data_IF_195641292476
#
_entry.id   IF_195641292476
#
_cell.length_a   1.000
_cell.length_b   1.000
_cell.length_c   1.000
_cell.angle_alpha   90.00
_cell.angle_beta   90.00
_cell.angle_gamma   90.00
#
_symmetry.space_group_name_H-M   'P 1'
#
loop_
_entity.id
_entity.type
_entity.pdbx_description
1 polymer ?
#
# COMPACT_ATOMS: atom_id res chain seq x y z
N UNK A 1 -34.09 10.96 20.95
CA UNK A 1 -33.37 11.17 19.48
C UNK A 1 -32.99 12.11 18.88
N UNK A 2 -31.63 12.52 19.19
CA UNK A 2 -31.54 14.33 19.61
C UNK A 2 -31.51 14.55 17.70
N UNK A 3 -32.37 15.85 17.79
CA UNK A 3 -32.41 16.79 16.33
C UNK A 3 -31.02 16.30 15.67
N UNK A 4 -29.94 16.76 16.05
CA UNK A 4 -28.43 16.91 15.93
C UNK A 4 -28.21 15.64 15.12
N UNK A 5 -28.68 13.97 15.51
CA UNK A 5 -28.15 12.43 15.10
C UNK A 5 -28.95 12.62 13.85
N UNK A 6 -30.25 13.32 13.59
CA UNK A 6 -30.96 13.40 12.76
C UNK A 6 -30.79 13.88 11.06
N UNK A 7 -29.95 15.40 11.80
CA UNK A 7 -28.82 16.20 10.38
C UNK A 7 -27.81 15.31 9.99
N UNK A 8 -27.22 14.59 10.63
CA UNK A 8 -26.07 13.73 10.32
C UNK A 8 -26.44 12.88 9.68
N UNK A 9 -27.52 12.46 9.76
CA UNK A 9 -28.08 10.92 8.95
C UNK A 9 -28.71 11.65 7.29
N UNK A 10 -29.28 12.78 7.82
CA UNK A 10 -30.20 13.69 6.06
C UNK A 10 -28.65 14.12 5.52
N UNK A 11 -27.50 14.11 6.08
CA UNK A 11 -26.32 15.08 5.47
C UNK A 11 -25.69 13.85 4.58
N UNK A 12 -25.34 13.04 5.74
CA UNK A 12 -24.63 11.68 4.72
C UNK A 12 -25.47 10.87 3.67
N UNK A 13 -27.05 10.57 4.09
CA UNK A 13 -28.16 10.52 2.57
C UNK A 13 -27.54 11.13 1.82
N UNK A 14 -27.62 12.61 1.91
CA UNK A 14 -27.50 13.37 0.75
C UNK A 14 -26.33 13.56 0.07
N UNK A 15 -25.06 12.92 0.74
CA UNK A 15 -24.10 12.95 -0.01
C UNK A 15 -24.04 11.45 -0.69
N UNK A 16 -24.78 10.78 -1.42
CA UNK A 16 -24.96 9.66 -1.53
C UNK A 16 -25.33 9.38 -2.91
N UNK A 17 -26.47 10.27 -3.07
CA UNK A 17 -26.41 10.49 -4.76
C UNK A 17 -25.39 10.84 -6.00
N UNK A 18 -25.67 9.73 -6.85
CA UNK A 18 -24.03 10.11 -7.75
C UNK A 18 -24.73 11.09 -8.89
N UNK A 19 -23.38 11.65 -9.19
CA UNK A 19 -23.15 12.86 -9.43
C UNK A 19 -23.77 11.99 -11.11
N UNK A 20 -25.29 12.89 -11.75
CA UNK A 20 -25.82 11.96 -12.92
C UNK A 20 -26.30 12.87 -13.61
N UNK A 21 -26.87 14.19 -12.84
CA UNK A 21 -27.83 15.51 -14.00
C UNK A 21 -26.63 15.78 -14.83
N UNK A 22 -27.76 16.38 -16.05
CA UNK A 22 -26.89 17.47 -16.73
C UNK A 22 -26.39 18.65 -16.04
N UNK A 23 -27.03 18.90 -14.95
CA UNK A 23 -26.95 20.44 -14.30
C UNK A 23 -25.09 20.23 -13.68
N UNK A 24 -25.19 19.27 -13.10
CA UNK A 24 -23.53 18.82 -11.94
C UNK A 24 -22.85 18.97 -13.48
N UNK A 25 -22.95 18.15 -14.63
CA UNK A 25 -22.23 18.54 -15.51
C UNK A 25 -21.35 20.20 -15.98
N UNK A 26 -22.42 20.82 -16.14
CA UNK A 26 -22.53 21.97 -16.86
C UNK A 26 -22.07 22.89 -15.84
N UNK A 27 -22.03 22.66 -14.13
CA UNK A 27 -21.57 23.17 -13.20
C UNK A 27 -20.17 22.68 -13.21
N UNK A 28 -19.90 21.95 -13.17
CA UNK A 28 -18.00 21.11 -13.18
C UNK A 28 -17.55 21.61 -14.28
N UNK A 29 -18.15 21.54 -15.77
CA UNK A 29 -17.22 22.59 -16.60
C UNK A 29 -17.06 23.89 -16.68
N UNK A 30 -18.12 24.79 -16.23
CA UNK A 30 -18.23 26.10 -15.87
C UNK A 30 -16.92 26.48 -14.98
N UNK A 31 -16.83 25.34 -13.62
CA UNK A 31 -16.07 25.92 -12.23
C UNK A 31 -14.60 25.19 -13.00
N UNK A 32 -14.27 24.56 -13.68
CA UNK A 32 -12.77 24.37 -14.73
C UNK A 32 -12.93 25.33 -15.90
N UNK A 33 -13.34 25.45 -16.66
CA UNK A 33 -12.95 26.81 -17.35
C UNK A 33 -12.51 27.82 -16.52
N UNK A 34 -13.52 28.39 -15.23
CA UNK A 34 -13.13 29.68 -14.59
C UNK A 34 -12.24 29.17 -13.61
N UNK A 35 -11.45 28.19 -13.42
CA UNK A 35 -9.90 27.95 -13.25
C UNK A 35 -9.25 28.17 -13.71
N UNK A 36 -9.37 27.60 -14.87
CA UNK A 36 -8.69 28.28 -16.11
C UNK A 36 -7.76 29.27 -16.64
N UNK A 37 -9.26 29.92 -16.91
CA UNK A 37 -9.35 31.19 -16.52
C UNK A 37 -8.13 32.14 -15.75
N UNK A 38 -8.38 31.86 -14.45
CA UNK A 38 -7.59 31.74 -13.04
C UNK A 38 -5.99 31.54 -13.26
N UNK A 39 -5.68 30.77 -13.98
CA UNK A 39 -4.44 29.68 -13.83
C UNK A 39 -4.51 28.52 -12.92
N UNK A 40 -5.54 28.19 -12.13
CA UNK A 40 -5.69 27.42 -10.75
C UNK A 40 -5.73 26.10 -11.35
N UNK A 41 -4.96 25.48 -10.33
CA UNK A 41 -5.14 23.58 -10.34
C UNK A 41 -6.43 23.27 -10.63
N UNK A 42 -6.85 21.92 -11.24
CA UNK A 42 -8.08 20.99 -11.57
C UNK A 42 -8.41 21.04 -10.15
N UNK A 43 -7.50 20.23 -8.90
CA UNK A 43 -7.28 19.88 -8.02
C UNK A 43 -8.55 20.70 -7.58
N UNK A 44 -7.93 22.37 -7.23
CA UNK A 44 -8.28 23.25 -5.91
C UNK A 44 -9.98 23.43 -6.73
N UNK A 45 -9.87 23.44 -8.12
CA UNK A 45 -11.45 23.45 -8.79
C UNK A 45 -12.64 22.41 -8.29
N UNK A 46 -11.99 21.19 -8.25
CA UNK A 46 -12.51 20.59 -8.01
C UNK A 46 -12.77 20.14 -6.75
N UNK A 47 -11.81 20.85 -5.41
CA UNK A 47 -12.68 20.78 -4.15
C UNK A 47 -13.18 21.79 -3.91
N UNK A 48 -13.37 23.21 -4.74
CA UNK A 48 -14.06 23.99 -4.49
C UNK A 48 -15.71 24.00 -4.74
N UNK A 49 -15.92 22.28 -5.29
CA UNK A 49 -17.21 21.95 -5.51
C UNK A 49 -17.75 21.33 -4.37
N UNK A 50 -17.29 21.03 -3.25
CA UNK A 50 -17.35 20.46 -1.89
C UNK A 50 -19.03 20.96 -1.82
N UNK A 51 -20.07 19.88 -1.40
CA UNK A 51 -20.85 20.29 -1.01
C UNK A 51 -22.38 21.25 -2.07
N UNK A 52 -21.80 21.35 -3.14
CA UNK A 52 -22.70 21.98 -4.13
C UNK A 52 -23.63 20.57 -4.72
N UNK A 53 -24.34 21.18 -4.88
CA UNK A 53 -26.11 20.23 -5.31
C UNK A 53 -25.71 18.91 -4.37
N UNK A 54 -25.66 19.08 -3.14
CA UNK A 54 -25.07 17.98 -1.82
C UNK A 54 -23.71 16.99 -2.63
N UNK A 55 -23.56 17.08 -3.49
CA UNK A 55 -22.56 15.85 -3.69
C UNK A 55 -20.93 16.60 -2.96
N UNK A 56 -19.91 15.32 -2.41
CA UNK A 56 -19.15 15.52 -1.65
C UNK A 56 -17.86 15.28 -2.70
N UNK A 57 -16.50 16.40 -2.19
CA UNK A 57 -15.80 16.20 -3.13
C UNK A 57 -15.63 15.48 -3.86
N UNK A 58 -15.59 14.22 -3.27
CA UNK A 58 -14.96 12.36 -3.87
C UNK A 58 -15.55 12.59 -4.93
N UNK A 59 -17.20 12.47 -5.03
CA UNK A 59 -18.07 11.91 -6.27
C UNK A 59 -17.65 12.81 -6.82
N UNK A 60 -17.14 14.05 -7.15
CA UNK A 60 -16.97 15.07 -8.04
C UNK A 60 -15.89 14.45 -9.31
N UNK A 61 -14.77 14.20 -7.93
CA UNK A 61 -13.28 13.61 -8.79
C UNK A 61 -13.99 12.50 -9.15
N UNK A 62 -14.52 11.15 -8.48
CA UNK A 62 -14.93 9.78 -9.26
C UNK A 62 -15.61 10.13 -10.80
N UNK A 63 -16.45 11.43 -10.77
CA UNK A 63 -17.06 11.62 -11.86
C UNK A 63 -16.46 12.34 -13.05
N UNK A 64 -15.32 13.28 -12.31
CA UNK A 64 -14.62 13.63 -13.47
C UNK A 64 -13.71 12.93 -14.22
N UNK A 65 -13.34 11.71 -13.76
CA UNK A 65 -12.33 10.98 -13.36
C UNK A 65 -12.96 9.91 -14.72
N UNK A 66 -14.41 9.79 -14.60
CA UNK A 66 -15.31 8.81 -15.54
C UNK A 66 -15.27 9.38 -17.08
N UNK A 67 -15.57 10.61 -16.65
CA UNK A 67 -16.14 11.58 -17.92
C UNK A 67 -14.92 12.42 -18.32
N UNK A 68 -13.72 12.07 -17.90
CA UNK A 68 -12.81 12.76 -17.91
C UNK A 68 -12.22 13.70 -19.35
N UNK A 69 -12.68 12.99 -20.47
CA UNK A 69 -12.24 13.01 -21.84
C UNK A 69 -13.22 13.75 -22.50
N UNK A 70 -14.49 13.54 -22.40
CA UNK A 70 -15.71 14.61 -22.66
C UNK A 70 -15.32 16.12 -22.06
N UNK A 71 -15.71 15.71 -20.40
CA UNK A 71 -15.15 17.08 -19.86
C UNK A 71 -14.39 17.79 -20.35
N UNK A 72 -13.18 17.40 -20.30
CA UNK A 72 -11.44 18.12 -20.91
C UNK A 72 -12.29 18.32 -22.54
N UNK A 73 -12.61 17.97 -23.57
CA UNK A 73 -13.51 18.76 -24.79
C UNK A 73 -14.38 19.52 -24.52
N UNK A 74 -15.14 19.56 -23.72
CA UNK A 74 -15.84 20.30 -23.48
C UNK A 74 -15.77 21.89 -22.83
N UNK A 75 -14.58 21.68 -21.88
CA UNK A 75 -13.87 22.75 -21.56
C UNK A 75 -13.04 23.45 -22.54
N UNK A 76 -12.23 22.58 -23.36
CA UNK A 76 -11.33 22.89 -24.92
C UNK A 76 -12.48 23.87 -25.73
N UNK A 77 -13.83 23.33 -25.78
CA UNK A 77 -14.57 23.89 -26.58
C UNK A 77 -14.96 25.12 -26.13
N UNK A 78 -15.23 25.24 -24.70
CA UNK A 78 -15.93 26.60 -24.12
C UNK A 78 -15.12 27.42 -23.89
N UNK A 79 -13.38 27.46 -23.21
CA UNK A 79 -12.05 28.14 -23.53
C UNK A 79 -12.41 28.96 -24.73
N UNK A 80 -12.63 28.05 -26.11
CA UNK A 80 -12.26 28.79 -27.22
C UNK A 80 -13.11 29.85 -27.68
N UNK A 81 -14.40 29.51 -27.14
CA UNK A 81 -15.58 30.02 -27.48
C UNK A 81 -15.56 31.44 -26.68
N UNK A 82 -14.91 31.36 -25.61
CA UNK A 82 -14.72 32.37 -24.33
C UNK A 82 -13.44 33.33 -24.87
N UNK A 83 -12.71 33.20 -26.25
CA UNK A 83 -11.27 34.09 -26.56
C UNK A 83 -10.04 33.87 -26.09
N UNK A 84 -10.76 32.82 -24.40
CA UNK A 84 -8.73 32.45 -23.76
C UNK A 84 -8.30 31.27 -24.44
N UNK A 85 -6.82 32.08 -24.95
CA UNK A 85 -5.99 31.22 -26.01
C UNK A 85 -6.29 30.09 -24.91
N UNK A 86 -6.17 28.68 -25.11
CA UNK A 86 -5.31 27.53 -24.92
C UNK A 86 -4.30 27.54 -24.54
N UNK A 87 -3.76 27.91 -23.19
CA UNK A 87 -1.96 27.30 -22.84
C UNK A 87 -2.09 25.67 -23.52
N UNK A 88 -0.93 25.83 -24.31
CA UNK A 88 -1.07 24.34 -24.58
C UNK A 88 -0.53 23.36 -23.15
N UNK A 89 -0.57 21.82 -23.75
CA UNK A 89 -1.42 21.43 -22.39
C UNK A 89 0.28 20.76 -22.11
N UNK A 90 -0.31 21.76 -20.45
CA UNK A 90 1.54 21.82 -20.34
C UNK A 90 2.27 20.06 -20.13
N UNK A 91 3.21 20.34 -20.90
CA UNK A 91 4.40 19.56 -21.78
C UNK A 91 4.97 19.15 -20.35
N UNK A 92 4.81 17.68 -20.65
CA UNK A 92 5.26 16.83 -19.51
C UNK A 92 7.28 17.16 -19.47
N UNK A 93 7.34 18.00 -18.41
CA UNK A 93 8.72 17.73 -18.27
C UNK A 93 9.54 17.06 -19.34
N UNK A 94 9.84 17.56 -20.36
CA UNK A 94 10.91 16.63 -21.56
C UNK A 94 12.70 17.23 -21.06
N UNK A 95 13.43 16.16 -20.42
CA UNK A 95 14.81 16.07 -20.58
C UNK A 95 15.26 16.86 -21.83
N UNK A 96 15.92 18.36 -21.43
CA UNK A 96 17.14 18.46 -22.14
C UNK A 96 17.78 17.67 -23.11
N UNK A 97 18.02 17.91 -24.57
CA UNK A 97 18.78 17.33 -25.38
C UNK A 97 20.17 17.99 -25.48
N UNK A 98 21.37 17.42 -25.37
CA UNK A 98 22.85 17.65 -25.19
C UNK A 98 23.05 18.26 -27.06
N UNK A 99 24.02 18.52 -27.69
CA UNK A 99 24.18 18.30 -29.29
C UNK A 99 25.17 17.94 -29.90
N UNK A 100 24.88 17.48 -31.08
CA UNK A 100 25.99 17.05 -32.13
C UNK A 100 26.92 16.01 -32.81
N UNK A 101 26.44 15.03 -33.61
CA UNK A 101 27.31 14.86 -34.33
C UNK A 101 26.74 14.50 -35.65
N UNK A 102 27.69 14.62 -36.63
CA UNK A 102 27.00 14.68 -37.88
C UNK A 102 27.27 13.20 -38.66
N UNK A 103 26.73 13.16 -39.82
CA UNK A 103 26.77 12.13 -40.93
C UNK A 103 25.89 11.82 -41.84
N UNK A 104 25.67 12.45 -42.96
CA UNK A 104 25.79 11.85 -44.40
C UNK A 104 24.41 11.23 -44.75
N UNK A 105 23.80 11.71 -45.88
CA UNK A 105 22.93 11.48 -46.78
C UNK A 105 22.88 9.75 -47.50
N UNK A 106 21.95 9.21 -47.76
CA UNK A 106 20.91 9.18 -48.86
C UNK A 106 19.79 7.98 -49.07
N UNK A 107 18.85 7.81 -50.31
CA UNK A 107 17.75 8.21 -50.69
C UNK A 107 16.85 6.88 -50.15
N UNK A 108 15.80 8.30 -49.97
CA UNK A 108 14.45 7.46 -50.74
C UNK A 108 13.79 5.90 -51.12
N UNK A 109 12.51 5.82 -50.45
CA UNK A 109 11.82 4.68 -51.41
C UNK A 109 10.64 4.77 -50.53
N UNK A 110 9.70 4.70 -51.36
CA UNK A 110 7.95 4.80 -51.13
C UNK A 110 7.23 4.00 -50.73
N UNK A 111 5.81 4.91 -50.35
CA UNK A 111 4.78 4.01 -50.06
C UNK A 111 4.23 2.85 -49.12
N UNK A 112 3.41 3.19 -48.01
CA UNK A 112 2.89 1.67 -47.97
C UNK A 112 1.62 2.38 -46.85
N UNK A 113 0.61 1.93 -46.96
CA UNK A 113 0.04 1.99 -46.22
C UNK A 113 -0.57 1.40 -44.76
N UNK A 114 -0.97 2.90 -44.05
CA UNK A 114 -1.14 2.48 -42.74
C UNK A 114 -2.11 1.59 -42.24
N UNK A 115 -1.65 0.22 -42.66
CA UNK A 115 -3.28 -0.23 -41.86
C UNK A 115 -3.35 -0.61 -40.58
N UNK A 116 -4.43 -0.02 -39.94
CA UNK A 116 -4.76 -0.83 -38.79
C UNK A 116 -4.61 -2.59 -38.42
N UNK A 117 -3.64 -3.03 -37.58
CA UNK A 117 -3.84 -4.53 -37.24
C UNK A 117 -3.76 -4.74 -36.02
N UNK A 118 -4.65 -4.15 -35.24
CA UNK A 118 -5.75 -5.11 -34.06
C UNK A 118 -4.73 -7.04 -34.03
N UNK A 119 -3.69 -6.95 -33.92
CA UNK A 119 -3.48 -8.73 -33.80
C UNK A 119 -2.39 -8.64 -32.35
N UNK A 120 -3.03 -9.12 -30.97
CA UNK A 120 -3.15 -9.84 -29.91
C UNK A 120 -2.47 -11.00 -30.55
N UNK A 121 -1.24 -11.11 -30.61
CA UNK A 121 -0.57 -11.96 -30.74
C UNK A 121 0.86 -12.58 -29.86
N UNK A 122 0.70 -12.11 -28.51
CA UNK A 122 1.81 -11.95 -27.43
C UNK A 122 2.71 -13.28 -28.28
N UNK A 123 3.80 -12.87 -28.82
CA UNK A 123 5.00 -13.71 -28.47
C UNK A 123 5.11 -14.24 -27.41
N UNK A 124 4.97 -15.86 -27.12
CA UNK A 124 6.00 -16.38 -25.50
C UNK A 124 7.05 -15.30 -25.59
N UNK A 125 7.17 -14.97 -24.24
CA UNK A 125 8.13 -14.13 -23.67
C UNK A 125 9.34 -15.63 -24.04
N UNK A 126 10.30 -15.21 -24.60
CA UNK A 126 11.63 -15.74 -25.49
C UNK A 126 12.42 -15.18 -24.24
N UNK A 127 12.41 -16.01 -23.21
CA UNK A 127 13.48 -15.87 -21.74
C UNK A 127 14.91 -16.04 -22.58
N UNK A 128 15.86 -15.30 -23.30
CA UNK A 128 17.21 -15.45 -23.98
C UNK A 128 17.78 -15.98 -22.51
N UNK A 129 18.14 -16.98 -22.54
CA UNK A 129 18.73 -17.75 -21.30
C UNK A 129 20.52 -17.36 -21.20
N UNK A 130 20.92 -16.08 -22.66
CA UNK A 130 21.82 -15.59 -22.49
C UNK A 130 21.78 -14.12 -22.02
N UNK A 131 20.65 -13.71 -21.79
CA UNK A 131 20.51 -12.06 -20.94
C UNK A 131 21.24 -12.12 -19.46
N UNK A 132 22.48 -11.85 -18.96
CA UNK A 132 22.32 -11.76 -17.73
C UNK A 132 21.44 -11.18 -16.88
N UNK A 133 21.14 -11.47 -15.44
CA UNK A 133 19.98 -11.25 -15.09
C UNK A 133 20.28 -9.65 -14.62
N UNK A 134 19.64 -8.92 -14.93
CA UNK A 134 19.79 -7.28 -14.76
C UNK A 134 20.20 -6.77 -13.70
N UNK A 135 20.71 -7.64 -12.40
CA UNK A 135 21.48 -6.46 -11.24
C UNK A 135 22.54 -7.53 -10.78
N UNK A 136 22.65 -8.43 -11.97
CA UNK A 136 24.71 -9.11 -11.52
C UNK A 136 25.97 -8.33 -11.59
N UNK A 137 25.76 -7.36 -12.01
CA UNK A 137 27.18 -6.52 -12.24
C UNK A 137 27.22 -5.15 -11.52
N UNK A 138 26.68 -5.28 -10.11
CA UNK A 138 26.71 -4.26 -9.01
C UNK A 138 28.07 -4.95 -8.25
N UNK A 139 29.00 -4.82 -8.26
CA UNK A 139 30.21 -5.00 -7.59
C UNK A 139 29.94 -4.60 -5.91
N UNK A 140 29.45 -5.02 -4.70
CA UNK A 140 29.48 -4.62 -3.86
C UNK A 140 30.99 -4.11 -3.48
N UNK A 141 31.30 -2.92 -3.23
CA UNK A 141 32.52 -2.57 -3.17
C UNK A 141 32.52 -3.46 -1.72
N UNK A 142 34.30 -3.50 -1.47
CA UNK A 142 34.64 -4.06 -0.50
C UNK A 142 34.32 -3.35 1.18
N UNK A 143 34.01 -4.04 1.93
CA UNK A 143 33.20 -3.32 3.39
C UNK A 143 34.38 -2.58 4.52
N UNK A 144 34.40 -1.29 4.21
CA UNK A 144 35.58 -0.80 5.48
C UNK A 144 35.78 -1.31 6.23
N UNK A 145 37.27 -1.51 6.51
CA UNK A 145 37.62 -1.94 7.96
C UNK A 145 37.47 -1.21 9.39
N UNK A 146 37.28 0.15 8.92
CA UNK A 146 37.03 1.20 9.99
C UNK A 146 35.67 1.67 10.16
N UNK A 147 35.22 2.21 11.27
CA UNK A 147 33.78 3.40 11.48
C UNK A 147 34.08 4.09 10.36
N UNK A 148 33.11 4.59 9.60
CA UNK A 148 33.24 5.40 9.05
C UNK A 148 33.42 6.89 9.37
N UNK A 149 34.19 7.83 9.35
CA UNK A 149 33.90 9.23 9.88
C UNK A 149 32.55 10.03 9.53
N UNK A 150 31.61 10.33 10.40
CA UNK A 150 30.59 11.45 10.64
C UNK A 150 30.53 12.73 9.68
N UNK A 151 29.78 12.69 8.32
CA UNK A 151 29.87 13.61 7.43
C UNK A 151 29.23 15.00 8.32
N UNK A 152 30.29 15.80 8.21
CA UNK A 152 29.90 17.48 9.02
C UNK A 152 29.39 18.54 7.93
N UNK A 153 29.30 17.81 6.44
CA UNK A 153 28.72 19.06 5.74
C UNK A 153 27.10 19.13 5.65
N UNK A 154 26.95 20.34 6.12
CA UNK A 154 25.23 20.11 6.07
C UNK A 154 24.81 21.30 5.11
N UNK A 155 24.07 20.79 3.86
CA UNK A 155 23.52 21.60 2.72
C UNK A 155 21.79 22.09 2.79
N UNK A 156 21.54 22.84 3.49
CA UNK A 156 20.22 23.18 4.00
C UNK A 156 18.99 23.14 3.14
N UNK A 157 18.17 22.69 2.79
CA UNK A 157 17.11 22.79 1.52
C UNK A 157 16.22 23.02 1.87
N UNK A 158 14.97 24.40 1.94
CA UNK A 158 14.18 24.52 2.12
C UNK A 158 13.40 24.06 3.93
N UNK A 159 12.41 23.12 3.98
CA UNK A 159 12.06 22.68 4.68
C UNK A 159 12.71 21.81 5.58
N UNK A 160 14.00 21.63 4.77
CA UNK A 160 14.81 20.31 5.90
C UNK A 160 16.35 20.81 5.58
N UNK A 161 17.34 19.16 5.35
CA UNK A 161 18.72 19.21 4.96
C UNK A 161 18.33 18.29 3.78
N UNK A 162 19.26 18.64 2.92
CA UNK A 162 19.54 17.48 1.61
C UNK A 162 20.59 16.71 1.84
N UNK A 163 20.61 15.70 1.56
CA UNK A 163 21.46 14.78 1.40
C UNK A 163 22.23 14.82 0.88
N UNK A 164 24.11 14.89 1.05
CA UNK A 164 25.27 14.91 0.45
C UNK A 164 25.73 13.79 0.21
N UNK A 165 26.82 14.12 -0.62
CA UNK A 165 27.37 13.00 -1.64
C UNK A 165 28.33 12.22 -0.61
N UNK A 166 28.34 12.94 0.63
CA UNK A 166 29.43 12.58 1.82
C UNK A 166 28.15 11.64 2.53
N UNK A 167 27.04 12.11 2.92
CA UNK A 167 25.40 11.37 3.29
C UNK A 167 25.42 9.82 2.70
N UNK A 168 25.42 9.74 1.60
CA UNK A 168 25.50 8.69 1.01
C UNK A 168 26.43 7.93 0.71
N UNK A 169 28.09 7.98 0.77
CA UNK A 169 28.80 7.32 0.61
C UNK A 169 29.33 6.71 2.26
N UNK A 170 28.77 7.84 3.86
CA UNK A 170 28.72 7.31 4.98
C UNK A 170 27.68 6.43 4.78
N UNK A 171 26.50 6.61 4.63
CA UNK A 171 25.13 5.98 4.64
C UNK A 171 25.52 4.18 4.02
N UNK A 172 26.22 4.00 2.50
CA UNK A 172 26.47 2.62 2.33
C UNK A 172 27.35 2.08 3.15
N UNK A 173 28.37 3.02 3.21
CA UNK A 173 29.58 2.42 4.57
C UNK A 173 29.56 1.93 5.47
N UNK A 174 28.28 2.74 6.00
CA UNK A 174 27.62 2.18 7.78
C UNK A 174 26.83 1.07 7.48
N UNK A 175 26.31 1.04 6.56
CA UNK A 175 25.12 -0.91 6.85
C UNK A 175 26.25 -1.77 6.60
N UNK A 176 27.51 -1.67 5.50
CA UNK A 176 28.35 -2.12 5.41
C UNK A 176 29.31 -2.82 6.46
N UNK A 177 29.60 -1.79 7.05
CA UNK A 177 30.54 -2.11 8.63
C UNK A 177 30.15 -2.47 9.73
N UNK A 178 28.34 -1.81 9.49
CA UNK A 178 27.13 -2.69 10.78
C UNK A 178 27.29 -3.90 10.54
N UNK A 179 26.55 -4.49 9.22
CA UNK A 179 26.52 -6.00 9.30
C UNK A 179 27.57 -6.80 9.30
N UNK A 180 28.73 -6.29 9.31
CA UNK A 180 29.95 -7.51 9.93
C UNK A 180 29.78 -7.56 10.78
N UNK A 181 29.78 -6.13 11.91
CA UNK A 181 29.65 -6.61 13.18
C UNK A 181 28.10 -7.73 13.83
N UNK A 182 27.46 -6.82 13.31
CA UNK A 182 25.89 -7.95 13.30
C UNK A 182 25.09 -8.01 12.75
N UNK A 183 25.08 -9.13 11.50
CA UNK A 183 24.12 -9.11 10.75
C UNK A 183 22.27 -9.51 10.91
N UNK A 184 21.98 -9.89 11.99
CA UNK A 184 20.62 -9.29 12.80
C UNK A 184 20.49 -8.39 12.97
N UNK A 185 20.43 -6.87 12.27
CA UNK A 185 20.13 -5.78 12.55
C UNK A 185 18.64 -5.59 11.39
N UNK A 186 17.93 -5.30 11.71
CA UNK A 186 17.03 -4.38 10.88
C UNK A 186 17.01 -3.00 9.91
N UNK A 187 16.30 -3.30 9.27
CA UNK A 187 16.37 -1.66 8.23
C UNK A 187 16.22 -0.33 9.05
N UNK A 188 15.31 -0.73 10.64
CA UNK A 188 14.84 0.13 10.99
C UNK A 188 15.87 0.53 11.90
N UNK A 189 16.31 -0.60 12.71
CA UNK A 189 17.73 -0.26 13.55
C UNK A 189 18.89 0.27 13.35
N UNK A 190 19.20 0.39 12.07
CA UNK A 190 20.00 1.20 11.45
C UNK A 190 19.84 2.25 10.78
N UNK A 191 18.58 3.04 10.39
CA UNK A 191 18.15 3.87 10.28
C UNK A 191 18.23 4.64 11.70
N UNK A 192 17.72 4.04 13.04
CA UNK A 192 18.31 5.06 14.11
C UNK A 192 19.36 4.91 14.61
N UNK A 193 20.39 4.20 14.50
CA UNK A 193 21.98 4.22 14.37
C UNK A 193 22.79 5.27 13.40
N UNK A 194 21.90 5.22 12.36
CA UNK A 194 22.31 6.81 11.45
C UNK A 194 21.96 7.90 11.76
N UNK A 195 20.87 8.04 12.35
CA UNK A 195 20.47 9.26 13.29
C UNK A 195 20.85 9.79 13.95
N UNK A 196 21.54 9.10 15.46
CA UNK A 196 22.18 9.33 16.33
C UNK A 196 23.73 9.73 15.62
N UNK A 197 24.33 9.11 14.90
CA UNK A 197 25.68 9.09 14.15
C UNK A 197 25.47 11.09 13.36
N UNK A 198 24.51 11.28 12.57
CA UNK A 198 24.04 11.92 11.84
C UNK A 198 22.88 12.75 11.95
N UNK A 199 23.25 13.69 13.42
CA UNK A 199 22.25 14.06 13.81
C UNK A 199 21.39 15.16 12.72
N UNK A 200 21.61 15.34 11.53
CA UNK A 200 21.05 16.50 11.01
C UNK A 200 20.18 15.43 9.99
N UNK A 201 20.35 14.39 10.09
CA UNK A 201 18.99 13.84 9.48
C UNK A 201 18.21 12.99 10.25
N UNK A 202 17.29 12.63 10.24
CA UNK A 202 16.29 12.06 11.35
C UNK A 202 16.03 10.08 10.95
N UNK A 203 15.63 9.29 11.75
CA UNK A 203 15.75 7.96 11.15
C UNK A 203 14.56 7.89 10.25
N UNK A 204 13.71 8.90 9.99
CA UNK A 204 12.46 8.57 9.11
C UNK A 204 12.83 9.11 7.86
N UNK A 205 14.02 10.20 7.66
CA UNK A 205 14.31 10.87 6.81
C UNK A 205 15.15 9.80 6.12
N UNK A 206 16.41 9.07 6.86
CA UNK A 206 17.19 8.22 6.32
C UNK A 206 15.90 6.73 5.78
N UNK A 207 15.29 6.55 6.18
CA UNK A 207 13.74 5.27 5.85
C UNK A 207 13.75 5.97 4.50
N UNK A 208 13.36 6.90 4.71
CA UNK A 208 12.60 7.26 2.74
C UNK A 208 13.93 7.41 2.41
N UNK A 209 15.03 8.19 2.31
CA UNK A 209 16.41 7.81 1.49
C UNK A 209 16.74 6.02 1.20
N UNK A 210 16.31 5.29 1.83
CA UNK A 210 16.78 4.00 1.77
C UNK A 210 15.48 3.49 0.82
N UNK A 211 14.72 3.88 0.82
CA UNK A 211 13.37 3.14 -0.18
C UNK A 211 13.73 3.76 -1.11
N UNK A 212 14.02 5.25 -1.70
CA UNK A 212 14.34 5.81 -2.75
C UNK A 212 16.27 4.65 -3.29
N UNK A 213 16.65 4.45 -2.82
CA UNK A 213 18.09 4.18 -3.04
C UNK A 213 18.14 3.13 -2.86
N UNK A 214 17.16 1.53 -2.77
CA UNK A 214 17.75 0.77 -1.78
C UNK A 214 18.33 -0.59 -2.73
N UNK A 215 18.63 -0.76 -3.88
CA UNK A 215 19.35 -1.34 -4.53
C UNK A 215 20.25 -2.08 -4.09
N UNK A 216 21.47 -0.75 -3.76
CA UNK A 216 22.51 -1.46 -2.75
C UNK A 216 22.67 -1.42 -1.49
N UNK A 217 22.02 -0.86 -0.86
CA UNK A 217 22.06 -1.34 1.06
C UNK A 217 21.16 -2.68 0.74
N UNK A 218 19.94 -3.07 -0.12
CA UNK A 218 19.38 -4.50 -0.12
C UNK A 218 20.03 -5.54 -0.57
N UNK A 219 20.96 -5.31 -0.98
CA UNK A 219 21.98 -6.42 -1.87
C UNK A 219 22.80 -6.55 -0.82
N UNK A 220 23.40 -5.69 -0.20
CA UNK A 220 24.13 -6.09 1.15
C UNK A 220 23.77 -6.32 2.22
N UNK A 221 22.21 -6.01 2.62
CA UNK A 221 21.71 -6.73 3.62
C UNK A 221 21.32 -8.38 3.72
N UNK A 222 21.25 -9.03 1.92
CA UNK A 222 20.58 -9.97 1.55
C UNK A 222 22.15 -10.69 1.38
N UNK A 223 23.15 -10.36 1.48
CA UNK A 223 24.55 -11.13 1.00
C UNK A 223 25.03 -11.05 2.80
N UNK A 224 24.85 -10.21 3.34
CA UNK A 224 25.14 -10.52 4.81
C UNK A 224 24.27 -11.42 5.38
N UNK A 225 22.68 -11.52 5.41
CA UNK A 225 21.83 -12.37 5.40
C UNK A 225 22.47 -14.05 5.21
N UNK A 226 22.87 -14.41 3.63
CA UNK A 226 23.15 -15.46 3.07
C UNK A 226 24.68 -15.80 3.57
N UNK A 227 25.90 -14.92 3.69
CA UNK A 227 26.73 -15.11 4.51
C UNK A 227 26.49 -15.65 6.16
N UNK A 228 25.93 -15.22 6.91
CA UNK A 228 25.15 -15.53 8.34
C UNK A 228 24.78 -17.36 8.42
N UNK A 229 23.60 -17.08 7.32
CA UNK A 229 23.00 -18.52 7.06
C UNK A 229 23.75 -20.21 6.35
N UNK A 230 25.30 -19.57 5.99
CA UNK A 230 26.59 -20.81 6.18
C UNK A 230 25.22 -22.21 5.62
N UNK A 231 25.28 -22.51 4.38
CA UNK A 231 24.35 -24.09 3.80
C UNK A 231 25.60 -23.68 3.21
N UNK A 232 26.06 -25.29 3.92
CA UNK A 232 27.32 -26.36 2.88
C UNK A 232 26.77 -26.51 1.73
N UNK A 233 27.35 -26.10 0.46
CA UNK A 233 26.88 -26.66 -0.75
C UNK A 233 28.05 -27.21 -1.32
N UNK A 234 28.39 -27.90 -0.12
CA UNK A 234 29.68 -28.77 -1.05
C UNK A 234 29.13 -30.53 -0.68
N UNK A 235 28.21 -30.77 -1.48
CA UNK A 235 27.64 -32.41 -2.15
C UNK A 235 27.60 -31.90 -3.73
N UNK A 236 28.76 -32.10 -4.26
CA UNK A 236 29.15 -33.17 -5.67
C UNK A 236 28.77 -34.16 -4.98
N UNK A 237 27.72 -35.13 -5.73
CA UNK A 237 27.39 -35.89 -6.50
C UNK A 237 26.37 -36.88 -6.87
N UNK A 238 26.11 -37.16 -8.00
CA UNK A 238 25.30 -37.88 -8.72
C UNK A 238 24.23 -38.88 -8.12
N UNK A 239 22.69 -38.32 -8.39
CA UNK A 239 22.00 -39.29 -9.01
C UNK A 239 20.28 -38.88 -9.42
N UNK A 240 20.14 -39.01 -10.68
CA UNK A 240 19.04 -38.96 -11.29
C UNK A 240 17.79 -39.38 -10.44
N UNK A 241 16.61 -38.79 -11.01
CA UNK A 241 15.37 -38.68 -11.85
C UNK A 241 14.85 -37.82 -11.59
N UNK A 242 13.79 -37.67 -12.88
CA UNK A 242 13.13 -36.47 -13.48
C UNK A 242 11.78 -36.40 -12.57
N UNK A 243 11.30 -35.06 -11.30
CA UNK A 243 10.21 -35.16 -11.49
C UNK A 243 10.23 -33.49 -11.70
N UNK A 244 9.78 -33.25 -13.29
CA UNK A 244 9.23 -31.73 -14.02
C UNK A 244 8.36 -31.67 -12.24
N UNK A 245 8.63 -30.26 -11.54
CA UNK A 245 7.40 -29.81 -10.94
C UNK A 245 7.16 -28.60 -11.71
N UNK A 246 6.18 -27.83 -12.21
CA UNK A 246 6.08 -26.84 -13.04
C UNK A 246 6.32 -25.48 -11.87
N UNK A 247 7.52 -24.91 -12.77
CA UNK A 247 8.23 -23.44 -12.24
C UNK A 247 7.04 -22.05 -11.97
N UNK A 248 7.11 -21.74 -10.70
CA UNK A 248 5.94 -20.69 -10.19
C UNK A 248 6.92 -19.79 -11.46
N UNK A 249 5.45 -19.58 -11.61
CA UNK A 249 5.93 -17.71 -12.66
C UNK A 249 5.81 -16.56 -11.64
N UNK A 250 7.00 -16.21 -11.39
CA UNK A 250 7.14 -14.90 -10.58
C UNK A 250 6.21 -14.21 -10.94
N UNK A 251 4.93 -13.88 -10.90
CA UNK A 251 4.52 -12.42 -11.59
C UNK A 251 4.93 -11.37 -11.26
N UNK A 252 4.93 -10.71 -12.15
CA UNK A 252 5.83 -9.40 -11.58
C UNK A 252 4.74 -8.95 -11.19
N UNK A 253 5.15 -8.21 -10.00
CA UNK A 253 4.04 -7.21 -9.05
C UNK A 253 3.90 -5.95 -9.42
N UNK A 254 2.61 -5.96 -10.51
CA UNK A 254 2.44 -4.66 -10.72
C UNK A 254 1.82 -3.46 -10.04
N UNK A 255 2.97 -2.80 -9.41
CA UNK A 255 2.70 -1.63 -8.18
C UNK A 255 1.93 -1.08 -8.90
N UNK A 256 0.80 -1.18 -8.49
CA UNK A 256 -0.36 -0.16 -8.25
C UNK A 256 -0.21 0.99 -7.60
N UNK A 257 0.55 2.12 -7.84
CA UNK A 257 0.60 3.51 -6.77
C UNK A 257 -0.54 3.70 -5.79
N UNK A 258 -0.06 3.11 -4.60
CA UNK A 258 -1.34 3.69 -3.93
C UNK A 258 -0.65 5.08 -3.40
N UNK A 259 -0.70 6.62 -4.33
CA UNK A 259 -0.62 7.97 -3.58
C UNK A 259 -1.38 7.90 -2.26
N UNK A 260 -0.79 7.57 -1.34
CA UNK A 260 -0.87 7.90 0.23
C UNK A 260 -0.21 9.35 -0.36
N UNK A 261 -1.47 10.76 -0.21
CA UNK A 261 -1.34 12.07 0.27
C UNK A 261 -1.24 11.89 1.75
N UNK A 262 -0.13 12.14 1.84
CA UNK A 262 0.13 12.70 3.64
C UNK A 262 -0.48 14.01 3.50
N UNK A 263 -2.00 14.12 3.73
CA UNK A 263 -2.71 15.39 4.64
C UNK A 263 -2.00 15.70 6.05
N UNK A 264 -1.04 17.14 6.10
CA UNK A 264 -1.14 17.55 7.30
C UNK A 264 -2.29 17.59 8.84
N UNK A 265 -2.33 16.50 9.16
CA UNK A 265 -3.28 16.66 10.29
C UNK A 265 -2.81 18.51 11.07
N UNK A 266 -3.63 19.08 11.38
CA UNK A 266 -3.55 20.08 12.42
C UNK A 266 -3.69 19.65 13.54
N UNK A 267 -3.10 19.68 14.17
CA UNK A 267 -3.31 18.91 15.94
C UNK A 267 -4.90 20.01 16.44
N UNK A 268 -5.68 19.93 16.21
CA UNK A 268 -6.58 20.05 16.66
C UNK A 268 -7.43 19.08 17.86
N UNK A 269 -6.91 18.74 19.19
CA UNK A 269 -7.44 18.48 20.12
C UNK A 269 -9.57 18.21 20.52
N UNK A 270 -9.61 17.28 19.51
CA UNK A 270 -10.86 16.74 19.78
C UNK A 270 -10.71 16.10 21.09
N UNK A 271 -11.32 16.41 22.10
CA UNK A 271 -11.76 15.29 23.44
C UNK A 271 -12.49 14.48 22.84
N UNK A 272 -12.39 12.98 22.32
CA UNK A 272 -13.01 11.49 21.92
C UNK A 272 -13.64 10.97 23.24
N UNK A 273 -14.66 11.94 23.89
CA UNK A 273 -15.65 11.54 25.01
C UNK A 273 -15.61 9.73 24.84
N UNK A 274 -15.43 9.28 26.17
CA UNK A 274 -15.43 8.11 26.27
C UNK A 274 -16.36 7.74 26.22
N UNK A 275 -17.50 7.88 24.97
CA UNK A 275 -18.48 6.68 24.55
C UNK A 275 -17.91 5.62 24.47
N UNK A 276 -18.78 4.78 25.49
CA UNK A 276 -18.60 3.13 25.68
C UNK A 276 -20.06 3.04 24.65
N UNK A 277 -19.48 3.12 23.65
CA UNK A 277 -20.85 1.86 22.83
C UNK A 277 -20.62 0.85 22.30
N UNK A 278 -20.95 0.09 23.24
CA UNK A 278 -21.28 -1.61 23.20
C UNK A 278 -21.28 -1.64 21.97
N UNK A 279 -20.58 -2.18 21.15
CA UNK A 279 -19.94 -2.93 20.37
C UNK A 279 -20.97 -4.15 20.37
N UNK A 280 -22.20 -4.75 20.33
CA UNK A 280 -22.68 -5.75 20.20
C UNK A 280 -22.25 -6.16 18.52
N UNK A 281 -21.29 -7.41 18.55
CA UNK A 281 -21.11 -8.42 17.60
C UNK A 281 -22.40 -8.43 17.18
N UNK A 282 -22.43 -8.51 15.52
CA UNK A 282 -23.84 -9.54 15.54
C UNK A 282 -23.69 -10.69 15.03
N UNK A 283 -24.90 -11.59 15.78
CA UNK A 283 -24.39 -13.06 15.78
C UNK A 283 -24.94 -13.36 13.82
N UNK A 284 -23.76 -13.81 13.57
CA UNK A 284 -23.59 -14.16 12.06
C UNK A 284 -23.79 -16.17 12.27
N UNK A 285 -24.49 -16.30 11.22
CA UNK A 285 -25.30 -17.74 10.98
C UNK A 285 -23.58 -18.56 10.44
N UNK A 286 -23.42 -19.64 10.49
CA UNK A 286 -21.78 -20.07 9.47
C UNK A 286 -22.44 -20.44 8.23
N UNK A 287 -23.69 -20.53 7.78
CA UNK A 287 -24.11 -20.58 6.55
C UNK A 287 -23.93 -19.36 5.67
N UNK A 288 -23.65 -18.28 6.49
CA UNK A 288 -23.31 -16.52 5.67
C UNK A 288 -21.65 -16.58 5.32
N UNK A 289 -20.46 -17.90 5.42
CA UNK A 289 -19.42 -17.44 5.41
C UNK A 289 -19.40 -17.90 3.57
N UNK A 290 -18.45 -17.02 3.85
CA UNK A 290 -17.83 -17.31 2.04
C UNK A 290 -17.23 -18.62 1.46
N UNK A 291 -18.18 -19.00 0.21
CA UNK A 291 -17.27 -20.20 -0.28
C UNK A 291 -15.83 -20.41 -0.89
N UNK A 292 -15.04 -21.06 -0.71
CA UNK A 292 -13.80 -21.44 -1.27
C UNK A 292 -13.84 -20.90 -2.86
N UNK A 293 -12.82 -19.77 -2.61
CA UNK A 293 -12.36 -18.84 -3.80
C UNK A 293 -13.46 -17.63 -3.98
N UNK A 294 -14.15 -17.00 -2.79
CA UNK A 294 -14.58 -15.78 -2.66
C UNK A 294 -13.65 -15.21 -1.95
N UNK A 295 -14.23 -13.50 -1.90
CA UNK A 295 -14.69 -12.85 -0.96
C UNK A 295 -14.02 -13.30 0.63
N UNK A 296 -13.16 -12.52 2.03
CA UNK A 296 -13.55 -12.73 2.99
C UNK A 296 -15.04 -11.95 3.01
N UNK A 297 -15.74 -12.34 3.74
CA UNK A 297 -16.97 -12.08 4.18
C UNK A 297 -16.69 -11.22 5.88
N UNK A 298 -17.75 -10.52 6.06
CA UNK A 298 -18.27 -9.93 7.50
C UNK A 298 -18.42 -11.37 8.37
N UNK A 299 -18.95 -12.50 7.96
CA UNK A 299 -19.14 -13.58 8.77
C UNK A 299 -18.13 -14.33 9.18
N UNK A 300 -17.41 -14.66 8.22
CA UNK A 300 -15.81 -14.84 8.27
C UNK A 300 -15.01 -14.13 8.97
N UNK A 301 -15.02 -13.08 9.20
CA UNK A 301 -14.61 -11.80 10.17
C UNK A 301 -15.22 -12.26 11.72
N UNK A 302 -16.36 -12.07 11.58
CA UNK A 302 -17.11 -12.32 12.85
C UNK A 302 -16.78 -13.39 14.02
N UNK A 303 -16.69 -14.68 13.24
CA UNK A 303 -16.26 -16.36 13.32
C UNK A 303 -14.92 -16.44 13.68
N UNK A 304 -13.99 -15.61 12.77
CA UNK A 304 -12.59 -16.09 12.93
C UNK A 304 -12.10 -14.69 14.50
N UNK A 305 -12.84 -13.75 14.79
CA UNK A 305 -12.94 -13.04 15.69
C UNK A 305 -13.11 -13.94 17.16
N UNK A 306 -13.98 -14.45 16.86
CA UNK A 306 -14.47 -15.18 18.04
C UNK A 306 -13.91 -16.31 18.58
N UNK A 307 -13.27 -17.06 17.40
CA UNK A 307 -12.38 -17.96 17.61
C UNK A 307 -11.03 -17.22 18.27
N UNK A 308 -10.52 -16.40 17.84
CA UNK A 308 -8.76 -15.69 18.34
C UNK A 308 -9.53 -15.49 20.21
N UNK A 309 -10.62 -14.57 20.03
CA UNK A 309 -11.21 -14.21 21.24
C UNK A 309 -11.09 -15.79 22.37
N UNK A 310 -11.69 -16.43 22.28
CA UNK A 310 -11.48 -17.95 22.79
C UNK A 310 -10.43 -19.02 23.03
N UNK A 311 -9.52 -18.32 21.98
CA UNK A 311 -8.47 -18.71 22.00
C UNK A 311 -6.90 -18.75 23.09
N UNK A 312 -6.98 -19.23 23.94
CA UNK A 312 -6.17 -19.56 25.40
C UNK A 312 -4.59 -18.85 24.85
N UNK A 313 -3.99 -18.07 25.19
CA UNK A 313 -2.08 -17.67 24.36
C UNK A 313 -2.07 -17.70 22.92
N UNK A 314 -2.83 -17.22 22.17
CA UNK A 314 -2.95 -16.98 20.90
C UNK A 314 -1.86 -16.07 20.53
N UNK A 315 -0.82 -15.21 21.14
CA UNK A 315 0.33 -14.40 20.65
C UNK A 315 1.13 -15.56 20.66
N UNK A 316 1.06 -16.35 21.79
CA UNK A 316 2.50 -17.50 22.17
C UNK A 316 2.17 -18.41 21.18
N UNK A 317 0.83 -18.57 20.33
CA UNK A 317 0.64 -20.26 19.89
C UNK A 317 1.45 -20.56 18.23
N UNK A 318 2.25 -21.46 17.94
CA UNK A 318 2.62 -21.56 16.51
C UNK A 318 1.31 -21.23 15.58
N UNK A 319 1.79 -20.20 14.02
CA UNK A 319 1.03 -19.76 13.48
C UNK A 319 0.33 -21.35 12.85
N UNK A 320 1.04 -22.62 12.51
CA UNK A 320 0.42 -23.74 12.19
C UNK A 320 -0.37 -24.32 13.44
N UNK A 321 -0.16 -24.40 14.49
CA UNK A 321 -1.01 -24.82 15.91
C UNK A 321 -2.73 -24.43 16.05
N UNK A 322 -2.70 -22.77 15.71
CA UNK A 322 -3.40 -21.48 15.83
C UNK A 322 -4.70 -22.05 14.67
N UNK A 323 -4.17 -21.99 13.55
CA UNK A 323 -4.73 -22.10 12.34
C UNK A 323 -5.37 -23.60 11.61
N UNK A 324 -4.72 -24.53 11.77
CA UNK A 324 -4.89 -26.53 11.41
C UNK A 324 -6.04 -26.39 11.96
N UNK A 325 -6.61 -26.21 13.70
CA UNK A 325 -7.94 -26.91 14.15
C UNK A 325 -9.37 -25.91 13.15
N UNK A 326 -8.89 -25.02 13.10
CA UNK A 326 -10.07 -23.75 12.48
C UNK A 326 -10.32 -24.15 11.12
N UNK A 327 -9.12 -24.23 10.05
CA UNK A 327 -9.29 -24.94 9.01
C UNK A 327 -9.71 -25.89 8.93
N UNK A 328 -9.80 -26.82 9.99
CA UNK A 328 -10.59 -28.16 9.67
C UNK A 328 -12.03 -28.07 9.73
N UNK A 329 -12.32 -27.54 10.92
CA UNK A 329 -13.57 -26.84 11.20
C UNK A 329 -14.60 -26.01 9.64
N UNK A 330 -13.61 -25.50 8.71
CA UNK A 330 -14.31 -24.98 7.73
C UNK A 330 -13.13 -25.20 6.75
N UNK A 331 -13.63 -26.00 5.88
CA UNK A 331 -12.77 -26.18 4.83
C UNK A 331 -12.98 -25.36 3.30
N UNK A 332 -13.77 -24.77 3.81
CA UNK A 332 -13.85 -23.85 2.70
C UNK A 332 -12.53 -22.85 2.51
N UNK A 333 -11.51 -22.60 3.44
CA UNK A 333 -10.76 -22.12 3.50
C UNK A 333 -9.44 -22.92 4.00
N UNK A 334 -8.19 -22.67 3.47
CA UNK A 334 -6.83 -22.79 3.84
C UNK A 334 -6.33 -22.82 5.07
N UNK A 335 -5.55 -23.07 6.39
CA UNK A 335 -5.27 -22.79 7.51
C UNK A 335 -4.33 -21.85 6.97
N UNK A 336 -3.53 -21.36 6.11
CA UNK A 336 -2.75 -20.69 5.20
C UNK A 336 -3.43 -19.21 4.67
N UNK A 337 -4.75 -19.26 4.82
CA UNK A 337 -5.53 -18.42 3.69
C UNK A 337 -5.95 -17.77 4.94
N UNK A 338 -6.63 -18.25 5.87
CA UNK A 338 -6.96 -17.73 7.45
C UNK A 338 -5.81 -17.21 8.17
N UNK A 339 -5.07 -17.52 8.54
CA UNK A 339 -3.23 -16.88 8.82
C UNK A 339 -2.79 -15.67 7.76
N UNK A 340 -3.18 -15.39 6.71
CA UNK A 340 -2.46 -14.30 5.74
C UNK A 340 -4.36 -13.48 5.91
N UNK A 341 -4.93 -13.49 6.39
CA UNK A 341 -6.53 -12.62 6.61
C UNK A 341 -6.56 -12.04 7.90
N UNK A 342 -5.80 -12.65 9.10
CA UNK A 342 -5.43 -12.30 10.68
C UNK A 342 -4.42 -11.03 10.40
N UNK A 343 -3.03 -11.27 9.53
CA UNK A 343 -2.12 -10.67 9.35
C UNK A 343 -2.61 -9.46 8.27
N UNK A 344 -3.22 -9.22 7.90
CA UNK A 344 -3.71 -8.36 6.84
C UNK A 344 -4.82 -7.33 7.86
N UNK A 345 -5.46 -7.81 8.58
CA UNK A 345 -5.94 -6.82 9.12
C UNK A 345 -6.20 -6.47 10.76
N UNK A 346 -5.01 -7.37 11.22
CA UNK A 346 -4.69 -6.62 12.76
C UNK A 346 -3.74 -5.57 12.29
N UNK A 347 -3.24 -5.03 11.09
CA UNK A 347 -2.60 -3.97 10.67
C UNK A 347 -3.91 -3.10 10.50
N UNK A 348 -5.26 -3.38 11.04
CA UNK A 348 -6.21 -2.25 10.58
C UNK A 348 -7.09 -2.08 11.97
N UNK A 349 -6.60 -2.65 13.68
CA UNK A 349 -6.70 -2.21 14.55
C UNK A 349 -8.07 -2.98 14.88
N UNK A 350 -8.92 -3.04 14.03
CA UNK A 350 -10.64 -3.47 14.18
C UNK A 350 -10.49 -4.58 14.68
N UNK A 351 -9.60 -5.67 14.55
CA UNK A 351 -9.68 -7.00 15.48
C UNK A 351 -9.57 -7.12 16.74
N UNK A 352 -8.30 -6.01 16.89
CA UNK A 352 -8.03 -5.80 18.48
C UNK A 352 -9.25 -5.22 19.68
N UNK A 353 -10.14 -4.19 18.72
CA UNK A 353 -10.89 -3.59 19.69
C UNK A 353 -12.59 -4.96 19.67
N UNK A 354 -12.30 -5.67 18.93
CA UNK A 354 -13.05 -6.52 19.04
C UNK A 354 -13.00 -8.09 20.19
N UNK A 355 -11.80 -8.08 20.03
CA UNK A 355 -10.76 -9.37 21.17
C UNK A 355 -11.20 -8.56 22.52
N UNK A 356 -10.57 -7.26 22.87
CA UNK A 356 -11.42 -6.70 23.59
C UNK A 356 -12.40 -6.59 24.44
N UNK A 357 -13.41 -6.47 23.53
CA UNK A 357 -15.14 -6.26 24.05
C UNK A 357 -15.91 -7.74 24.05
N UNK A 358 -14.76 -8.44 23.45
CA UNK A 358 -15.55 -9.86 23.26
C UNK A 358 -14.86 -10.49 24.86
N UNK A 359 -13.91 -10.25 25.26
CA UNK A 359 -13.32 -10.78 27.01
C UNK A 359 -14.19 -10.09 27.69
N UNK A 360 -14.57 -8.78 27.55
CA UNK A 360 -15.35 -8.04 28.23
C UNK A 360 -16.76 -8.42 28.49
N UNK A 361 -17.70 -9.29 27.63
CA UNK A 361 -18.81 -9.86 27.91
C UNK A 361 -18.77 -11.12 28.13
N UNK A 362 -17.96 -11.93 28.52
CA UNK A 362 -17.59 -13.25 28.45
C UNK A 362 -17.65 -13.19 30.44
N UNK A 363 -16.58 -12.17 30.77
CA UNK A 363 -16.91 -11.98 32.22
C UNK A 363 -18.04 -11.58 32.69
N UNK A 364 -19.01 -11.08 31.79
CA UNK A 364 -20.33 -10.54 32.66
C UNK A 364 -21.42 -11.58 32.65
N UNK A 365 -21.29 -12.48 32.36
CA UNK A 365 -22.30 -13.94 32.33
C UNK A 365 -21.92 -14.79 33.58
N UNK A 366 -22.85 -14.66 34.45
CA UNK A 366 -22.60 -15.19 36.00
C UNK A 366 -22.84 -16.72 35.22
N UNK A 367 -22.10 -17.63 35.50
CA UNK A 367 -21.65 -19.02 35.94
C UNK A 367 -23.31 -19.57 36.42
N UNK A 368 -24.19 -19.65 36.00
CA UNK A 368 -25.84 -20.43 36.03
C UNK A 368 -25.00 -21.92 36.79
N UNK A 369 -24.35 -22.90 37.15
CA UNK A 369 -23.95 -23.35 38.22
C UNK A 369 -25.32 -24.20 38.35
N UNK A 370 -26.31 -25.26 37.72
CA UNK A 370 -27.28 -25.65 37.60
C UNK A 370 -27.26 -26.60 38.85
N UNK A 371 -27.89 -26.30 39.85
CA UNK A 371 -28.40 -26.77 41.01
C UNK A 371 -28.71 -28.44 40.56
N UNK A 372 -27.77 -29.18 40.82
CA UNK A 372 -28.35 -30.75 40.93
C UNK A 372 -29.35 -31.03 41.70
N UNK A 373 -30.59 -31.28 41.16
CA UNK A 373 -31.40 -31.91 42.45
C UNK A 373 -31.12 -33.21 42.83
N UNK A 374 -30.73 -33.06 44.14
CA UNK A 374 -31.24 -34.48 45.21
C UNK A 374 -32.76 -34.56 45.32
N UNK A 375 -33.31 -35.52 44.75
CA UNK A 375 -34.27 -36.16 44.74
C UNK A 375 -33.88 -37.30 46.10
N UNK A 376 -33.96 -36.84 47.64
CA UNK A 376 -34.52 -37.92 48.54
C UNK A 376 -36.00 -37.81 49.38
N UNK A 377 -36.88 -38.46 49.22
CA UNK A 377 -37.51 -38.87 50.27
C UNK A 377 -38.64 -38.54 50.43
N UNK A 378 -39.99 -38.50 50.06
CA UNK A 378 -41.24 -39.14 50.62
C UNK A 378 -42.43 -39.48 50.18
N UNK A 379 -42.50 -41.22 50.27
CA UNK A 379 -43.30 -41.40 50.88
C UNK A 379 -43.36 -42.99 50.51
#
# INVERSE_FOLDING_TARGET
MSLFQQQILHDALALSTPVAGADDERLLIDTLVNARARKDNYKNALNSLHGKNGHSVILWKDFYLEWKDKIDMHVSVSLKNKGIPDPLPMIKVAKKPTPASSGTNLPSAKNGHRSTINSITAHAPSYNSRLPAPNAEVKIPHPPSRSPSPPTKVVAHGRGNKFTEEDREFFIRFIQWRLRCDPNLTRNDLCDQLAEKVPHHTSQSWAAHWSNNHDLPDKILAAAYEEAEGYDEDTEDESSEEVVQPSRTRNPRYYKESSVEEDGQDDQDADIGDEDDDFVLPSFDESAMGKGGDPFTDADFALTARYIASFDDFAKTSTRQRWKPWSQRYPQRSDKSWAEYYRKQERGERLHQLLISSRRTDLSRPSCSCRKNQKSGCS
#
